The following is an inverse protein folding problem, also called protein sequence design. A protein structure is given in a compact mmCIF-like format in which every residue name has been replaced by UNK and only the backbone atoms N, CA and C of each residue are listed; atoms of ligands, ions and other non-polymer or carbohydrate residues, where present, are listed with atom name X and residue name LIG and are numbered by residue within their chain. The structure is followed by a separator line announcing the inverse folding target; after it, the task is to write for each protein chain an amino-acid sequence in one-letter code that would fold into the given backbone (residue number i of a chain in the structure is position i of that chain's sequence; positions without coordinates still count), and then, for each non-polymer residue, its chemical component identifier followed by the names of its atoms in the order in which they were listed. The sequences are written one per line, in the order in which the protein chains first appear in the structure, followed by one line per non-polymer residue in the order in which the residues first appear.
data_IF_619032735051
#
_entry.id   IF_619032735051
#
_cell.length_a   1.000
_cell.length_b   1.000
_cell.length_c   1.000
_cell.angle_alpha   90.00
_cell.angle_beta   90.00
_cell.angle_gamma   90.00
#
_symmetry.space_group_name_H-M   'P 1'
#
loop_
_entity.id
_entity.type
_entity.pdbx_description
1 polymer ?
#
# COMPACT_ATOMS: atom_id res chain seq x y z
N UNK A 1 9.11 -34.46 10.33
CA UNK A 1 8.71 -32.89 11.51
C UNK A 1 8.30 -32.16 10.64
N UNK A 2 7.09 -31.63 10.83
CA UNK A 2 6.61 -30.59 9.99
C UNK A 2 7.06 -29.67 10.01
N UNK A 3 7.98 -28.73 11.20
CA UNK A 3 8.33 -27.20 10.99
C UNK A 3 9.50 -27.17 11.35
N UNK A 4 10.26 -27.96 10.55
CA UNK A 4 11.81 -27.91 10.36
C UNK A 4 11.63 -27.19 8.72
N UNK A 5 12.01 -25.95 8.36
CA UNK A 5 12.85 -25.23 7.67
C UNK A 5 13.96 -25.40 6.95
N UNK A 6 14.25 -26.24 5.94
CA UNK A 6 15.62 -26.57 5.49
C UNK A 6 16.35 -25.21 5.33
N UNK A 7 18.00 -25.20 5.50
CA UNK A 7 18.95 -24.84 5.94
C UNK A 7 18.86 -23.86 7.32
N UNK A 8 18.31 -24.57 7.94
CA UNK A 8 17.70 -23.84 9.70
C UNK A 8 19.27 -23.47 10.09
N UNK A 9 20.66 -24.08 9.56
CA UNK A 9 21.64 -23.33 10.14
C UNK A 9 22.13 -22.00 9.44
N UNK A 10 21.55 -21.54 8.52
CA UNK A 10 21.65 -20.39 8.04
C UNK A 10 20.66 -19.11 9.09
N UNK A 11 21.19 -18.46 10.01
CA UNK A 11 20.77 -17.58 10.69
C UNK A 11 19.67 -16.59 9.87
N UNK A 12 18.66 -15.54 10.35
CA UNK A 12 18.14 -14.79 9.66
C UNK A 12 18.68 -13.78 10.29
N UNK A 13 18.16 -12.31 9.43
CA UNK A 13 18.63 -11.13 10.40
C UNK A 13 17.82 -10.90 11.50
N UNK A 14 18.90 -10.81 12.75
CA UNK A 14 18.20 -10.47 13.99
C UNK A 14 16.89 -9.08 13.95
N UNK A 15 17.12 -8.63 13.21
CA UNK A 15 16.00 -7.24 13.38
C UNK A 15 14.50 -7.57 12.27
N UNK A 16 14.48 -8.52 11.61
CA UNK A 16 13.14 -8.97 11.08
C UNK A 16 12.26 -10.21 11.83
N UNK A 17 11.02 -9.52 11.79
CA UNK A 17 10.05 -9.68 12.23
C UNK A 17 9.76 -11.22 11.66
N UNK A 18 9.81 -12.34 12.67
CA UNK A 18 9.60 -13.55 11.46
C UNK A 18 8.38 -14.64 11.11
N UNK A 19 7.11 -13.49 12.44
CA UNK A 19 5.91 -13.94 12.43
C UNK A 19 4.78 -12.90 12.48
N UNK A 20 3.58 -13.14 11.68
CA UNK A 20 2.76 -12.36 11.78
C UNK A 20 1.87 -11.89 12.95
N UNK A 21 1.06 -10.67 12.80
CA UNK A 21 1.57 -9.18 12.37
C UNK A 21 2.66 -8.90 12.49
N UNK A 22 3.78 -8.69 11.66
CA UNK A 22 4.96 -8.20 11.55
C UNK A 22 4.61 -6.43 11.98
N UNK A 23 6.09 -6.20 12.63
CA UNK A 23 6.46 -4.82 13.05
C UNK A 23 7.61 -4.31 12.17
N UNK A 24 8.50 -5.57 11.41
CA UNK A 24 9.84 -5.08 11.05
C UNK A 24 10.30 -5.69 9.88
N UNK A 25 11.00 -5.40 8.96
CA UNK A 25 11.00 -6.14 7.68
C UNK A 25 9.56 -6.72 6.61
N UNK A 26 8.13 -5.54 7.12
CA UNK A 26 7.23 -6.00 5.87
C UNK A 26 8.28 -6.01 4.59
N UNK A 27 6.95 -7.02 3.81
CA UNK A 27 6.74 -7.19 2.51
C UNK A 27 5.52 -6.83 1.92
N UNK A 28 5.75 -5.91 1.07
CA UNK A 28 4.62 -5.55 0.33
C UNK A 28 4.65 -6.51 -1.34
N UNK A 29 3.46 -7.22 -1.88
CA UNK A 29 3.02 -7.33 -2.75
C UNK A 29 2.55 -6.37 -3.62
N UNK A 30 2.81 -6.24 -5.13
CA UNK A 30 1.65 -5.31 -6.22
C UNK A 30 0.94 -6.81 -7.21
N UNK A 31 0.08 -6.27 -7.03
CA UNK A 31 -1.41 -6.92 -7.66
C UNK A 31 -2.05 -6.30 -8.77
N UNK A 32 -0.84 -7.05 -10.27
CA UNK A 32 -1.55 -6.67 -11.47
C UNK A 32 -2.81 -6.97 -12.06
N UNK A 33 -3.15 -7.81 -11.24
CA UNK A 33 -4.56 -8.33 -11.82
C UNK A 33 -4.70 -9.85 -11.87
N UNK A 34 -3.81 -10.37 -10.80
CA UNK A 34 -3.54 -11.71 -10.34
C UNK A 34 -4.96 -12.78 -10.58
N UNK A 35 -4.98 -13.26 -11.62
CA UNK A 35 -6.50 -14.29 -11.69
C UNK A 35 -6.83 -15.20 -10.00
N UNK A 36 -7.45 -14.81 -9.30
CA UNK A 36 -7.98 -15.41 -8.12
C UNK A 36 -6.95 -17.25 -7.63
N UNK A 37 -7.36 -18.13 -8.64
CA UNK A 37 -6.22 -19.24 -8.62
C UNK A 37 -4.97 -19.07 -8.28
N UNK A 38 -4.20 -18.23 -9.50
CA UNK A 38 -3.15 -18.24 -9.23
C UNK A 38 -3.04 -16.87 -7.94
N UNK A 39 -3.36 -16.51 -7.13
CA UNK A 39 -3.30 -16.05 -6.54
C UNK A 39 -3.34 -16.65 -5.25
N UNK A 40 -4.16 -17.90 -4.87
CA UNK A 40 -4.36 -18.41 -3.94
C UNK A 40 -2.77 -19.54 -4.15
N UNK A 41 -2.37 -19.82 -5.06
CA UNK A 41 -1.17 -20.83 -5.43
C UNK A 41 -0.16 -20.29 -4.73
N UNK A 42 -0.02 -18.81 -4.97
CA UNK A 42 1.10 -17.94 -4.67
C UNK A 42 0.79 -17.63 -2.88
N UNK A 43 -0.33 -17.16 -2.64
CA UNK A 43 -0.68 -17.75 -0.86
C UNK A 43 -0.01 -18.18 -0.01
N UNK A 44 -0.37 -19.47 -1.04
CA UNK A 44 -0.43 -20.73 -0.37
C UNK A 44 1.16 -21.49 0.07
N UNK A 45 2.13 -21.26 -1.14
CA UNK A 45 3.53 -21.40 -0.61
C UNK A 45 4.14 -19.57 -0.19
N UNK A 46 3.62 -17.80 -0.46
CA UNK A 46 4.39 -16.99 -0.40
C UNK A 46 3.85 -16.95 0.52
N UNK A 47 2.31 -16.29 1.05
CA UNK A 47 1.94 -16.16 1.99
C UNK A 47 2.26 -15.19 3.36
N UNK A 48 2.97 -16.09 4.12
CA UNK A 48 3.67 -16.28 5.29
C UNK A 48 4.55 -15.37 5.10
N UNK A 49 5.12 -14.64 3.97
CA UNK A 49 6.44 -13.61 3.73
C UNK A 49 5.64 -12.39 3.07
N UNK A 50 4.50 -12.34 3.41
CA UNK A 50 4.00 -11.27 2.40
C UNK A 50 2.51 -10.55 3.48
N UNK A 51 3.13 -8.86 4.18
CA UNK A 51 2.26 -8.58 4.70
C UNK A 51 1.26 -7.82 4.17
N UNK A 52 0.97 -7.39 3.18
CA UNK A 52 0.72 -6.36 2.30
C UNK A 52 0.36 -6.21 0.73
N UNK A 53 -0.67 -6.52 0.15
CA UNK A 53 -0.82 -6.83 -1.33
C UNK A 53 -1.63 -5.49 -1.87
N UNK A 54 -0.76 -4.62 -2.93
CA UNK A 54 -1.21 -3.49 -2.83
C UNK A 54 -2.08 -3.81 -4.50
N UNK A 55 -3.38 -3.22 -4.73
CA UNK A 55 -3.95 -3.73 -5.92
C UNK A 55 -3.76 -2.24 -6.83
N UNK A 56 -3.42 -2.38 -7.94
CA UNK A 56 -2.21 -1.47 -8.22
C UNK A 56 -3.65 -0.74 -8.93
N UNK A 57 -3.28 0.77 -8.61
CA UNK A 57 -3.46 2.01 -9.13
C UNK A 57 -5.32 1.73 -9.11
N UNK A 58 -5.78 2.53 -10.25
CA UNK A 58 -7.32 2.04 -10.16
C UNK A 58 -7.75 0.76 -11.23
N UNK A 59 -7.07 0.02 -11.18
CA UNK A 59 -7.08 -1.46 -11.68
C UNK A 59 -8.65 -1.93 -10.45
N UNK A 60 -8.79 -2.00 -9.27
CA UNK A 60 -9.64 -2.44 -8.86
C UNK A 60 -11.29 -2.14 -9.41
N UNK A 61 -11.56 -0.92 -10.05
CA UNK A 61 -12.43 -0.72 -10.83
C UNK A 61 -13.32 -1.39 -12.47
N UNK A 62 -11.51 -2.11 -12.78
CA UNK A 62 -12.22 -2.88 -13.58
C UNK A 62 -13.03 -4.66 -13.60
N UNK A 63 -12.63 -4.84 -12.39
CA UNK A 63 -13.11 -5.88 -11.57
C UNK A 63 -14.59 -5.96 -11.36
N UNK A 64 -15.49 -6.91 -11.84
CA UNK A 64 -16.72 -7.61 -10.82
C UNK A 64 -16.65 -7.73 -9.64
N UNK A 65 -17.70 -6.57 -9.29
CA UNK A 65 -17.91 -6.30 -7.65
C UNK A 65 -17.88 -7.67 -6.51
N UNK A 66 -18.33 -9.12 -7.09
CA UNK A 66 -18.09 -10.07 -6.48
C UNK A 66 -16.84 -10.05 -6.49
N UNK A 67 -15.70 -10.37 -7.81
CA UNK A 67 -14.37 -10.84 -8.29
C UNK A 67 -13.72 -10.26 -6.99
N UNK A 68 -14.03 -8.74 -7.06
CA UNK A 68 -12.95 -8.27 -6.44
C UNK A 68 -13.34 -8.51 -4.53
N UNK A 69 -14.44 -8.39 -4.37
CA UNK A 69 -14.80 -8.90 -2.60
C UNK A 69 -13.81 -10.44 -2.37
N UNK A 70 -13.93 -11.00 -3.57
CA UNK A 70 -13.41 -12.62 -3.25
C UNK A 70 -11.57 -12.44 -3.24
N UNK A 71 -10.91 -12.05 -4.51
CA UNK A 71 -9.78 -11.44 -4.13
C UNK A 71 -8.77 -10.44 -2.84
N UNK A 72 -9.78 -9.85 -2.19
CA UNK A 72 -9.54 -9.21 -1.22
C UNK A 72 -9.85 -10.45 0.12
N UNK A 73 -10.47 -11.81 -0.03
CA UNK A 73 -10.84 -12.45 0.87
C UNK A 73 -10.27 -13.03 1.17
N UNK A 74 -9.67 -13.48 -0.34
CA UNK A 74 -8.49 -15.12 -0.29
C UNK A 74 -6.94 -13.95 0.63
N UNK A 75 -6.78 -12.74 0.43
CA UNK A 75 -5.55 -11.82 0.99
C UNK A 75 -5.91 -11.99 2.59
N UNK A 76 -6.81 -11.35 2.64
CA UNK A 76 -6.90 -11.41 4.47
C UNK A 76 -6.87 -12.89 4.92
N UNK A 77 -7.75 -13.87 4.50
CA UNK A 77 -7.62 -15.16 4.82
C UNK A 77 -6.25 -15.83 4.91
N UNK A 78 -4.76 -15.18 4.12
CA UNK A 78 -3.67 -15.54 4.29
C UNK A 78 -3.03 -14.40 4.73
N UNK A 79 -3.67 -13.91 5.72
CA UNK A 79 -3.07 -12.55 6.64
C UNK A 79 -1.95 -11.51 5.83
N UNK A 80 -2.59 -11.48 4.94
CA UNK A 80 -2.22 -10.34 4.02
C UNK A 80 -3.21 -8.78 3.90
N UNK A 81 -2.39 -7.89 4.23
CA UNK A 81 -3.56 -6.78 4.02
C UNK A 81 -3.78 -5.90 2.71
N UNK A 82 -4.89 -6.46 2.06
CA UNK A 82 -5.19 -5.52 0.60
C UNK A 82 -5.52 -4.51 0.92
N UNK A 83 -5.16 -3.14 0.03
CA UNK A 83 -4.74 -2.21 -0.01
C UNK A 83 -5.01 -1.23 -1.90
N UNK A 84 -5.61 -0.16 -1.54
CA UNK A 84 -5.85 0.43 -3.19
C UNK A 84 -4.97 1.41 -3.60
N UNK A 85 -3.68 1.18 -4.84
CA UNK A 85 -2.78 2.21 -4.88
C UNK A 85 -3.20 3.43 -4.98
N UNK A 86 -2.56 4.25 -4.64
CA UNK A 86 -2.89 5.67 -4.29
C UNK A 86 -2.96 6.76 -5.55
N UNK A 87 -2.71 6.77 -7.00
CA UNK A 87 -2.93 7.11 -7.85
C UNK A 87 -4.32 7.36 -8.32
N UNK A 88 -5.13 6.21 -7.41
CA UNK A 88 -6.64 6.25 -7.77
C UNK A 88 -7.42 7.30 -6.98
N UNK A 89 -6.92 7.44 -5.89
CA UNK A 89 -6.83 8.53 -4.96
C UNK A 89 -6.36 9.70 -6.01
N UNK A 90 -5.53 9.57 -6.17
CA UNK A 90 -5.56 11.23 -6.91
C UNK A 90 -6.19 11.24 -8.28
N UNK A 91 -6.32 10.19 -9.47
CA UNK A 91 -7.68 9.96 -10.49
C UNK A 91 -8.94 10.92 -9.78
N UNK A 92 -9.61 10.30 -8.80
CA UNK A 92 -10.37 11.14 -8.19
C UNK A 92 -10.59 12.24 -7.94
N UNK A 93 -9.74 12.47 -7.10
CA UNK A 93 -9.75 13.70 -6.65
C UNK A 93 -9.27 14.91 -7.89
N UNK A 94 -8.53 15.10 -8.71
CA UNK A 94 -7.94 15.38 -9.54
C UNK A 94 -9.33 15.55 -11.03
N UNK A 95 -9.89 14.96 -11.05
CA UNK A 95 -11.26 14.80 -11.93
C UNK A 95 -12.18 15.18 -11.67
N UNK A 96 -12.72 14.73 -10.58
CA UNK A 96 -14.45 14.72 -9.76
C UNK A 96 -14.11 15.38 -8.28
N UNK A 97 -12.92 16.10 -7.80
CA UNK A 97 -12.77 16.92 -6.87
C UNK A 97 -12.87 16.38 -5.44
N UNK A 98 -12.84 16.74 -4.47
CA UNK A 98 -13.07 16.94 -2.93
C UNK A 98 -14.11 16.15 -2.32
N UNK A 99 -15.24 16.47 -3.26
CA UNK A 99 -16.48 16.07 -3.21
C UNK A 99 -16.80 14.48 -3.44
N UNK A 100 -15.78 13.99 -3.99
CA UNK A 100 -15.68 12.58 -4.55
C UNK A 100 -14.70 11.21 -3.64
N UNK A 101 -14.11 12.19 -2.97
CA UNK A 101 -13.44 11.65 -2.21
C UNK A 101 -14.13 10.70 -1.13
N UNK A 102 -14.28 11.17 -0.66
CA UNK A 102 -15.38 10.54 1.19
C UNK A 102 -16.42 9.00 0.34
N UNK A 103 -17.27 9.48 -0.89
CA UNK A 103 -18.08 8.25 -1.53
C UNK A 103 -16.68 7.29 -2.03
N UNK A 104 -15.48 7.47 -2.53
CA UNK A 104 -14.37 6.43 -3.09
C UNK A 104 -14.36 5.59 -1.55
N UNK A 105 -13.98 6.79 -0.78
CA UNK A 105 -13.11 5.88 0.34
C UNK A 105 -14.22 4.89 0.96
N UNK A 106 -15.78 4.95 1.25
CA UNK A 106 -17.03 4.06 1.82
C UNK A 106 -16.83 3.11 0.88
N UNK A 107 -16.65 3.45 -0.58
CA UNK A 107 -17.31 2.47 -1.82
C UNK A 107 -15.68 1.43 -1.10
N UNK A 108 -14.51 1.79 -0.96
CA UNK A 108 -13.50 1.08 -0.50
C UNK A 108 -13.74 0.27 0.70
N UNK A 109 -13.87 0.82 1.48
CA UNK A 109 -14.22 -0.18 2.79
C UNK A 109 -15.58 -0.54 2.89
N UNK A 110 -16.71 -0.61 1.95
CA UNK A 110 -17.57 -1.47 1.49
C UNK A 110 -16.90 -2.78 0.74
N UNK A 111 -16.22 -2.90 -0.07
CA UNK A 111 -15.71 -3.60 -0.61
C UNK A 111 -14.92 -4.56 0.02
N UNK A 112 -14.73 -4.25 1.37
CA UNK A 112 -13.72 -5.34 2.26
C UNK A 112 -12.01 -4.74 2.12
N UNK A 113 -11.78 -3.34 1.61
CA UNK A 113 -10.36 -2.83 2.01
C UNK A 113 -10.57 -2.14 3.50
N UNK A 114 -9.25 -2.48 3.98
CA UNK A 114 -8.73 -2.16 5.11
C UNK A 114 -8.40 -1.28 5.40
N UNK A 115 -7.62 -0.64 4.02
CA UNK A 115 -6.30 -0.28 4.29
C UNK A 115 -6.39 0.88 2.80
N UNK A 116 -6.35 1.83 2.30
CA UNK A 116 -5.97 3.10 1.46
C UNK A 116 -4.73 3.77 1.40
N UNK A 117 -3.65 3.80 0.60
CA UNK A 117 -2.57 4.91 0.13
C UNK A 117 -3.16 5.82 -0.14
N UNK A 118 -2.49 6.94 0.42
CA UNK A 118 -3.02 8.68 -0.38
C UNK A 118 -1.38 9.15 -0.34
N UNK A 119 -1.39 9.16 -1.93
CA UNK A 119 -0.09 9.63 -2.99
C UNK A 119 -0.19 11.03 -3.13
N UNK A 120 0.62 11.60 -3.69
CA UNK A 120 0.55 12.67 -4.74
C UNK A 120 2.13 13.08 -5.83
N UNK A 121 1.87 11.58 -6.23
CA UNK A 121 2.59 10.96 -7.31
C UNK A 121 2.56 11.97 -8.48
N UNK A 122 1.48 12.18 -8.97
CA UNK A 122 0.84 13.03 -10.27
C UNK A 122 0.27 14.32 -10.34
N UNK A 123 -0.36 14.21 -8.56
CA UNK A 123 -1.09 15.93 -8.63
C UNK A 123 -0.03 16.14 -7.36
N UNK A 124 0.18 17.71 -6.91
CA UNK A 124 0.59 17.92 -5.97
C UNK A 124 -0.09 17.58 -4.78
N UNK A 125 0.15 17.70 -3.15
CA UNK A 125 -0.95 17.82 -2.33
C UNK A 125 -0.09 18.56 -1.94
N UNK A 126 -1.02 19.69 -0.50
CA UNK A 126 -0.16 20.86 0.29
C UNK A 126 -0.36 19.62 1.22
N UNK A 127 0.49 19.99 2.62
CA UNK A 127 0.19 19.34 3.67
C UNK A 127 -1.09 19.25 4.71
N UNK A 128 -1.76 20.68 4.38
CA UNK A 128 -3.38 20.53 4.83
C UNK A 128 -4.45 19.49 4.32
N UNK A 129 -3.92 19.46 2.71
CA UNK A 129 -5.08 18.70 1.91
C UNK A 129 -4.34 16.68 2.20
N UNK A 130 -2.69 16.65 2.49
CA UNK A 130 -2.79 15.41 3.03
C UNK A 130 -3.27 14.87 4.19
N UNK A 131 -3.43 15.85 5.04
CA UNK A 131 -3.90 15.93 6.72
C UNK A 131 -5.52 15.82 6.22
N UNK A 132 -6.40 16.41 5.14
CA UNK A 132 -7.63 16.04 5.14
C UNK A 132 -7.76 14.92 4.22
N UNK A 133 -7.03 14.15 3.41
CA UNK A 133 -7.37 13.01 3.09
C UNK A 133 -7.49 11.70 3.77
N UNK A 134 -6.35 12.05 4.71
CA UNK A 134 -6.10 10.91 5.32
C UNK A 134 -7.36 11.05 6.91
N UNK A 135 -7.81 12.53 7.28
CA UNK A 135 -8.56 12.10 8.31
C UNK A 135 -10.01 11.84 7.52
N UNK A 136 -9.96 11.81 6.48
CA UNK A 136 -11.41 10.95 5.18
C UNK A 136 -11.02 10.09 5.66
N UNK A 137 -10.36 9.32 5.09
CA UNK A 137 -10.06 8.03 5.20
C UNK A 137 -10.43 7.07 6.26
N UNK A 138 -9.36 8.08 8.03
CA UNK A 138 -9.71 7.38 9.53
C UNK A 138 -11.29 7.36 9.29
N UNK A 139 -11.79 8.40 9.43
CA UNK A 139 -13.19 8.63 9.47
C UNK A 139 -14.17 7.29 8.55
N UNK A 140 -13.80 7.29 7.44
CA UNK A 140 -14.39 5.98 6.99
C UNK A 140 -13.82 4.51 7.20
N UNK A 141 -13.54 4.08 8.49
CA UNK A 141 -12.84 3.09 8.81
C UNK A 141 -11.51 2.44 8.08
N UNK A 142 -10.98 3.14 7.63
CA UNK A 142 -9.57 2.41 6.54
C UNK A 142 -8.52 2.96 7.54
N UNK A 143 -7.49 2.41 7.73
CA UNK A 143 -5.88 2.40 8.10
C UNK A 143 -5.35 3.46 6.72
N UNK A 144 -4.38 4.24 6.62
CA UNK A 144 -3.83 4.81 5.62
C UNK A 144 -2.17 4.46 5.75
N UNK A 145 -1.76 4.37 4.29
CA UNK A 145 -0.75 4.37 3.94
C UNK A 145 -0.62 5.62 3.00
N UNK A 146 0.71 6.73 3.49
CA UNK A 146 0.62 7.81 2.61
C UNK A 146 2.28 7.02 1.53
N UNK A 147 2.65 7.85 0.67
CA UNK A 147 3.61 7.75 0.01
C UNK A 147 3.63 9.07 -0.06
N UNK A 148 5.36 9.20 -0.79
CA UNK A 148 5.99 10.45 -0.41
C UNK A 148 6.96 10.07 -1.64
N UNK A 149 7.06 11.84 -2.05
CA UNK A 149 8.24 11.71 -3.27
C UNK A 149 7.55 11.59 -5.12
N UNK A 150 7.76 11.55 -6.16
CA UNK A 150 7.70 12.29 -7.35
C UNK A 150 8.02 11.10 -8.24
N UNK A 151 7.20 11.16 -9.35
CA UNK A 151 7.90 9.82 -10.35
C UNK A 151 8.68 10.75 -11.59
N UNK A 152 8.30 11.61 -11.74
CA UNK A 152 8.62 12.81 -12.71
C UNK A 152 9.99 13.69 -12.15
N UNK A 153 9.97 14.02 -10.72
CA UNK A 153 11.38 14.47 -10.51
C UNK A 153 11.70 14.37 -9.27
N UNK A 154 13.05 14.65 -9.10
CA UNK A 154 13.70 14.14 -8.07
C UNK A 154 13.96 15.21 -6.68
N UNK A 155 12.82 14.67 -5.69
CA UNK A 155 12.46 15.53 -4.04
C UNK A 155 14.00 15.22 -3.77
N UNK A 156 14.17 16.50 -2.73
CA UNK A 156 15.19 16.45 -1.64
C UNK A 156 15.04 15.79 -0.58
N UNK A 157 15.99 14.87 0.17
CA UNK A 157 15.74 14.28 1.57
C UNK A 157 15.19 14.82 2.40
N UNK A 158 15.33 16.25 2.38
CA UNK A 158 14.80 17.00 3.35
C UNK A 158 13.09 17.24 3.01
N UNK A 159 12.93 17.57 1.94
CA UNK A 159 11.10 17.90 1.69
C UNK A 159 10.72 16.27 1.73
N UNK A 160 11.30 15.36 1.52
CA UNK A 160 10.30 13.75 1.86
C UNK A 160 10.40 13.53 2.96
N UNK A 161 10.90 14.16 4.05
CA UNK A 161 11.10 13.98 5.51
C UNK A 161 9.97 14.93 5.90
N UNK A 162 9.78 15.58 5.38
CA UNK A 162 8.88 16.50 6.10
C UNK A 162 7.22 16.18 5.33
N UNK A 163 7.49 15.88 4.02
CA UNK A 163 5.94 15.45 3.84
C UNK A 163 5.53 14.06 4.69
N UNK A 164 6.71 12.83 4.83
CA UNK A 164 6.56 11.97 5.68
C UNK A 164 6.09 11.96 6.98
N UNK A 165 6.73 13.05 7.56
CA UNK A 165 6.02 13.70 9.27
C UNK A 165 4.84 13.85 9.20
N UNK A 166 4.11 14.86 7.98
CA UNK A 166 3.17 15.34 7.71
C UNK A 166 2.05 14.00 7.95
N UNK A 167 2.50 13.02 6.94
CA UNK A 167 1.51 11.84 7.06
C UNK A 167 1.29 11.49 8.35
N UNK A 168 2.58 11.44 9.26
CA UNK A 168 2.73 10.58 10.52
C UNK A 168 1.79 11.43 11.57
N UNK A 169 2.10 13.05 11.61
CA UNK A 169 1.35 13.80 12.17
C UNK A 169 -0.43 13.52 11.95
N UNK A 170 -0.67 13.43 10.60
CA UNK A 170 -2.15 13.03 10.41
C UNK A 170 -2.66 11.92 10.83
N UNK A 171 -1.70 10.83 11.35
CA UNK A 171 -2.50 9.55 11.37
C UNK A 171 -2.16 8.53 10.61
N UNK A 172 -1.29 8.38 9.32
CA UNK A 172 -0.82 7.72 8.58
C UNK A 172 -0.36 6.55 9.34
N UNK A 173 -0.50 5.08 9.24
CA UNK A 173 0.32 4.30 9.91
C UNK A 173 1.80 3.79 9.64
N UNK A 174 1.99 3.79 8.24
CA UNK A 174 3.03 3.99 7.20
C UNK A 174 3.18 5.11 6.66
N UNK A 175 4.25 4.95 6.02
CA UNK A 175 4.54 6.12 4.57
C UNK A 175 5.67 5.72 3.51
N UNK A 176 5.41 5.12 2.74
CA UNK A 176 6.04 4.79 1.45
C UNK A 176 6.66 5.90 0.65
N UNK A 177 8.45 5.36 0.38
CA UNK A 177 9.47 6.12 -0.44
C UNK A 177 8.91 5.57 -1.78
N UNK A 178 8.39 6.88 -3.03
CA UNK A 178 8.52 6.17 -4.21
C UNK A 178 9.87 5.92 -4.71
N UNK A 179 9.73 4.50 -5.52
CA UNK A 179 10.97 3.59 -6.14
C UNK A 179 11.46 4.97 -6.82
N UNK A 180 11.30 5.26 -7.93
CA UNK A 180 11.63 6.64 -8.63
C UNK A 180 12.36 7.73 -7.75
N UNK A 181 12.58 7.84 -6.32
CA UNK A 181 13.40 8.51 -5.74
C UNK A 181 14.95 8.31 -5.31
N UNK A 182 14.92 6.61 -5.53
CA UNK A 182 16.13 6.03 -4.65
C UNK A 182 16.44 5.14 -6.00
N UNK A 183 15.86 4.88 -7.06
CA UNK A 183 16.45 3.70 -8.08
C UNK A 183 16.72 4.63 -9.76
N UNK A 184 17.64 4.61 -10.54
CA UNK A 184 17.48 4.99 -11.39
C UNK A 184 18.13 4.06 -12.54
N UNK A 185 17.14 3.29 -13.52
CA UNK A 185 17.72 2.75 -14.47
C UNK A 185 17.72 1.09 -13.85
N UNK A 186 17.12 0.53 -12.86
CA UNK A 186 17.11 -0.48 -11.84
C UNK A 186 18.12 -0.76 -11.07
N UNK A 187 19.24 0.57 -10.83
CA UNK A 187 20.20 0.54 -9.93
C UNK A 187 19.62 1.76 -8.63
N UNK A 188 20.27 1.71 -7.69
CA UNK A 188 20.03 2.88 -6.95
C UNK A 188 20.59 3.95 -7.33
N UNK A 189 20.36 5.32 -7.24
CA UNK A 189 21.06 6.53 -7.54
C UNK A 189 22.26 6.66 -6.58
N UNK A 190 23.37 7.35 -7.05
CA UNK A 190 24.49 7.59 -5.79
C UNK A 190 24.52 8.41 -5.24
N UNK A 191 25.18 8.17 -4.08
CA UNK A 191 24.71 9.74 -3.03
C UNK A 191 25.44 11.24 -3.75
#
# INVERSE_FOLDING_TARGET
MPDQYPFAAIELPSGRSTTKPRKTGLTMMADWGLPLHHQEDILELGGDYVDFAKIVTGSARLYKRGYLTDKLALYRDAGVRPFIGGQFFEYVLANQGWQAVAPFLAEARNLGFETIEISDNCIPLSNEDRARAVALALENGLSVMGEVGSKDEASEAAELIGQAEAFFAAGAELVLVEAAELVEGGRPKPE
#
